data_IF_651872814449
#
_entry.id   IF_651872814449
#
_cell.length_a   1.000
_cell.length_b   1.000
_cell.length_c   1.000
_cell.angle_alpha   90.00
_cell.angle_beta   90.00
_cell.angle_gamma   90.00
#
_symmetry.space_group_name_H-M   'P 1'
#
loop_
_entity.id
_entity.type
_entity.pdbx_description
1 polymer ?
#
# COMPACT_ATOMS: atom_id res chain seq x y z
N UNK A 1 2.02 28.62 -23.54
CA UNK A 1 3.36 28.55 -22.66
C UNK A 1 4.02 27.50 -23.96
N UNK A 2 5.83 27.79 -24.07
CA UNK A 2 6.65 26.78 -23.85
C UNK A 2 6.07 25.23 -23.45
N UNK A 3 5.97 24.08 -23.77
CA UNK A 3 5.45 22.47 -23.20
C UNK A 3 6.64 22.30 -22.66
N UNK A 4 7.44 22.82 -23.01
CA UNK A 4 9.45 22.17 -22.10
C UNK A 4 9.55 23.26 -20.95
N UNK A 5 9.09 24.31 -20.70
CA UNK A 5 9.77 25.06 -20.00
C UNK A 5 9.77 24.94 -18.62
N UNK A 6 8.93 24.08 -17.94
CA UNK A 6 9.39 23.45 -16.34
C UNK A 6 10.46 22.40 -16.06
N UNK A 7 10.41 21.31 -17.92
CA UNK A 7 11.41 21.04 -17.38
C UNK A 7 13.10 21.50 -17.87
N UNK A 8 13.00 22.41 -18.54
CA UNK A 8 14.49 23.01 -18.55
C UNK A 8 14.89 23.85 -17.54
N UNK A 9 13.68 24.27 -17.02
CA UNK A 9 14.02 25.33 -15.42
C UNK A 9 14.96 24.16 -14.76
N UNK A 10 13.82 22.88 -14.22
CA UNK A 10 14.09 21.53 -13.47
C UNK A 10 15.53 21.25 -14.10
N UNK A 11 16.06 21.32 -15.27
CA UNK A 11 17.06 20.55 -15.54
C UNK A 11 18.34 21.40 -15.60
N UNK A 12 17.95 22.82 -15.46
CA UNK A 12 18.94 24.00 -14.97
C UNK A 12 19.32 23.79 -13.56
N UNK A 13 18.20 23.61 -12.98
CA UNK A 13 18.22 23.26 -11.32
C UNK A 13 17.34 24.48 -10.22
N UNK A 14 16.35 24.25 -11.30
CA UNK A 14 15.64 25.01 -10.34
C UNK A 14 13.95 24.11 -10.07
N UNK A 15 14.08 24.50 -8.87
CA UNK A 15 12.22 23.82 -8.52
C UNK A 15 11.49 24.44 -8.64
N UNK A 16 10.65 24.39 -9.08
CA UNK A 16 8.97 25.23 -8.84
C UNK A 16 7.77 24.54 -8.27
N UNK A 17 7.06 25.63 -7.51
CA UNK A 17 6.89 24.77 -6.92
C UNK A 17 5.29 25.99 -6.63
N UNK A 18 4.19 25.43 -6.39
CA UNK A 18 2.98 26.57 -6.41
C UNK A 18 2.65 26.57 -5.11
N UNK A 19 2.28 28.32 -4.81
CA UNK A 19 2.73 28.99 -3.20
C UNK A 19 1.23 29.53 -3.34
N UNK A 20 0.41 28.86 -3.29
CA UNK A 20 -0.85 29.50 -3.56
C UNK A 20 -1.65 29.78 -4.61
N UNK A 21 -1.36 31.28 -5.14
CA UNK A 21 -1.64 32.10 -6.28
C UNK A 21 -0.01 32.68 -6.70
N UNK A 22 0.93 31.76 -6.14
CA UNK A 22 2.04 32.15 -6.64
C UNK A 22 3.37 31.58 -6.85
N UNK A 23 4.31 31.05 -7.92
CA UNK A 23 5.03 29.87 -8.43
C UNK A 23 6.29 30.83 -7.53
N UNK A 24 6.80 29.44 -6.73
CA UNK A 24 7.68 29.74 -5.93
C UNK A 24 9.17 29.29 -7.07
N UNK A 25 10.41 30.01 -6.87
CA UNK A 25 11.22 28.87 -7.84
C UNK A 25 12.52 29.01 -7.06
N UNK A 26 13.25 27.62 -6.85
CA UNK A 26 14.19 27.90 -6.01
C UNK A 26 14.95 26.88 -6.17
N UNK A 27 16.59 27.55 -6.82
CA UNK A 27 17.58 26.83 -7.13
C UNK A 27 18.35 26.26 -6.25
N UNK A 28 19.04 24.96 -6.31
CA UNK A 28 19.38 23.75 -5.37
C UNK A 28 20.85 23.45 -5.91
N UNK A 29 21.21 23.51 -6.87
CA UNK A 29 22.10 23.29 -7.18
C UNK A 29 23.34 24.52 -6.88
N UNK A 30 24.88 24.02 -6.59
CA UNK A 30 25.68 24.74 -5.91
C UNK A 30 26.43 25.83 -6.84
N UNK A 31 26.44 27.07 -6.40
CA UNK A 31 26.91 28.10 -7.27
C UNK A 31 25.78 29.44 -7.76
N UNK A 32 25.88 30.18 -8.41
CA UNK A 32 25.14 31.14 -9.16
C UNK A 32 24.04 30.55 -10.31
N UNK A 33 22.73 30.81 -9.92
CA UNK A 33 22.07 30.72 -11.06
C UNK A 33 22.47 31.23 -12.49
N UNK A 34 22.21 29.91 -13.59
CA UNK A 34 22.70 30.15 -14.67
C UNK A 34 21.92 31.48 -15.85
N UNK A 35 22.87 32.52 -16.20
CA UNK A 35 22.15 33.60 -16.90
C UNK A 35 21.36 32.85 -18.02
N UNK A 36 21.64 32.07 -18.37
CA UNK A 36 20.51 31.20 -19.21
C UNK A 36 18.69 31.03 -18.54
N UNK A 37 18.52 30.70 -17.49
CA UNK A 37 17.52 30.41 -16.97
C UNK A 37 16.87 31.84 -16.65
N UNK A 38 17.18 33.07 -16.98
CA UNK A 38 16.45 34.62 -16.96
C UNK A 38 15.51 34.44 -17.92
N UNK A 39 15.73 34.28 -19.49
CA UNK A 39 14.70 34.21 -20.30
C UNK A 39 13.87 33.54 -19.77
N UNK A 40 14.01 32.37 -19.61
CA UNK A 40 12.77 31.15 -18.88
C UNK A 40 12.05 31.74 -17.51
N UNK A 41 12.56 32.34 -16.92
CA UNK A 41 12.02 33.21 -15.23
C UNK A 41 11.04 34.00 -15.96
N UNK A 42 11.53 35.09 -16.80
CA UNK A 42 10.83 35.86 -17.35
C UNK A 42 9.73 35.42 -18.36
N UNK A 43 9.76 34.49 -19.01
CA UNK A 43 8.53 33.67 -19.51
C UNK A 43 7.89 33.03 -19.22
N UNK A 44 8.05 32.24 -17.48
CA UNK A 44 7.24 31.35 -16.33
C UNK A 44 6.68 33.02 -15.81
N UNK A 45 7.07 34.04 -15.55
CA UNK A 45 6.50 35.11 -15.00
C UNK A 45 5.39 36.00 -15.73
N UNK A 46 5.78 35.79 -16.95
CA UNK A 46 4.58 36.40 -18.36
C UNK A 46 3.39 34.92 -18.18
N UNK A 47 3.87 33.57 -18.20
CA UNK A 47 2.68 32.75 -18.13
C UNK A 47 2.20 32.21 -17.11
N UNK A 48 2.43 33.49 -15.55
CA UNK A 48 2.00 32.61 -14.69
C UNK A 48 0.91 31.58 -13.93
N UNK A 49 -0.32 32.66 -15.00
CA UNK A 49 -1.78 31.89 -14.88
C UNK A 49 -1.51 30.61 -15.42
N UNK A 50 -1.23 30.26 -16.61
CA UNK A 50 -1.15 29.27 -17.34
C UNK A 50 -0.08 27.84 -16.91
N UNK A 51 1.01 28.71 -16.01
CA UNK A 51 1.98 27.41 -15.44
C UNK A 51 1.21 27.18 -13.91
N UNK A 52 0.48 28.07 -13.24
CA UNK A 52 -0.36 27.41 -11.96
C UNK A 52 -1.61 26.59 -12.96
N UNK A 53 -2.19 26.54 -13.63
CA UNK A 53 -3.36 25.58 -13.97
C UNK A 53 -2.60 24.41 -14.11
N UNK A 54 -1.63 24.69 -15.43
CA UNK A 54 -0.69 23.06 -15.47
C UNK A 54 -0.56 22.52 -14.20
N UNK A 55 0.66 23.66 -12.93
CA UNK A 55 0.97 22.82 -12.14
C UNK A 55 -0.39 21.92 -10.74
N UNK A 56 -1.39 22.81 -11.15
CA UNK A 56 -2.48 22.79 -10.57
C UNK A 56 -3.22 20.97 -11.05
N UNK A 57 -3.35 21.07 -12.49
CA UNK A 57 -3.78 19.80 -13.17
C UNK A 57 -2.50 18.49 -13.20
N UNK A 58 -1.19 19.15 -13.04
CA UNK A 58 -0.47 17.91 -12.24
C UNK A 58 -0.49 17.67 -11.55
N UNK A 59 -1.05 18.04 -10.37
CA UNK A 59 -1.53 17.78 -8.83
C UNK A 59 -2.56 17.08 -8.94
N UNK A 60 -3.73 17.29 -9.75
CA UNK A 60 -4.70 16.47 -9.82
C UNK A 60 -4.77 14.91 -10.89
N UNK A 61 -3.63 15.03 -11.96
CA UNK A 61 -3.12 14.18 -12.37
C UNK A 61 -2.23 12.84 -11.72
N UNK A 62 -1.64 13.10 -10.88
CA UNK A 62 -0.97 12.32 -10.18
C UNK A 62 -1.69 11.32 -9.24
N UNK A 63 -2.16 10.24 -10.27
CA UNK A 63 -1.96 9.19 -9.10
C UNK A 63 -1.60 9.52 -7.63
N UNK A 64 -2.42 9.52 -6.68
CA UNK A 64 -2.29 9.88 -5.20
C UNK A 64 -0.49 8.52 -5.25
N UNK A 65 0.16 9.74 -4.97
CA UNK A 65 1.27 9.00 -3.64
C UNK A 65 0.36 10.03 -2.92
N UNK A 66 0.25 9.56 -1.59
CA UNK A 66 -0.43 10.22 -0.32
C UNK A 66 0.92 10.67 -0.13
N UNK A 67 0.48 11.90 0.63
CA UNK A 67 1.36 12.28 1.54
C UNK A 67 2.00 11.96 2.23
N UNK A 68 3.02 11.93 3.09
CA UNK A 68 3.47 11.60 4.91
C UNK A 68 1.80 11.85 5.51
N UNK A 69 0.75 10.98 4.61
CA UNK A 69 -0.59 11.20 5.60
C UNK A 69 0.33 10.06 6.50
N UNK A 70 -0.20 11.03 8.58
CA UNK A 70 0.58 10.42 9.74
C UNK A 70 0.00 8.68 9.45
N UNK A 71 0.92 7.95 9.09
CA UNK A 71 0.94 6.47 9.49
C UNK A 71 0.22 6.62 10.34
N UNK A 72 -1.20 6.82 10.84
CA UNK A 72 -2.22 6.26 12.01
C UNK A 72 -1.40 4.47 11.98
N UNK A 73 -0.38 4.77 13.07
CA UNK A 73 0.06 3.62 13.37
C UNK A 73 -1.16 2.65 14.17
N UNK A 74 -1.71 2.16 13.03
CA UNK A 74 -3.43 1.15 13.78
C UNK A 74 -3.14 0.20 14.76
N UNK A 75 -1.82 -0.10 14.59
CA UNK A 75 -1.49 -1.33 15.46
C UNK A 75 0.25 -0.84 15.57
N UNK A 76 0.54 -0.44 17.49
CA UNK A 76 2.49 -0.60 17.84
C UNK A 76 2.54 -2.14 18.48
N UNK A 77 3.68 -2.69 18.39
CA UNK A 77 3.53 -3.97 19.23
C UNK A 77 3.87 -3.46 20.77
N UNK A 78 3.84 -3.60 21.94
CA UNK A 78 3.88 -3.12 22.76
C UNK A 78 5.40 -3.54 23.46
N UNK A 79 5.71 -4.43 22.37
CA UNK A 79 7.56 -5.35 23.21
C UNK A 79 8.51 -4.20 22.11
N UNK A 80 9.64 -4.39 22.91
CA UNK A 80 10.82 -3.31 22.31
C UNK A 80 11.69 -4.16 20.76
N UNK A 81 11.23 -3.55 19.67
CA UNK A 81 12.27 -4.02 18.73
C UNK A 81 13.41 -4.89 18.66
N UNK A 82 13.31 -6.11 18.56
CA UNK A 82 14.68 -6.73 18.39
C UNK A 82 14.57 -8.19 19.54
N UNK A 83 13.05 -8.21 20.20
CA UNK A 83 12.97 -8.71 21.34
C UNK A 83 12.49 -10.43 20.95
N UNK A 84 12.37 -11.26 21.30
CA UNK A 84 11.39 -12.95 20.93
C UNK A 84 10.09 -12.31 21.35
N UNK A 85 9.81 -11.51 22.06
CA UNK A 85 8.04 -11.05 22.31
C UNK A 85 8.06 -10.31 21.08
N UNK A 86 8.68 -9.55 21.11
CA UNK A 86 8.59 -8.69 19.71
C UNK A 86 8.16 -9.23 18.43
N UNK A 87 8.82 -10.07 17.73
CA UNK A 87 8.52 -11.09 17.06
C UNK A 87 7.09 -12.04 17.33
N UNK A 88 7.78 -12.11 18.09
CA UNK A 88 6.17 -13.52 18.33
C UNK A 88 4.66 -12.36 18.47
N UNK A 89 4.66 -11.02 19.25
CA UNK A 89 3.35 -10.71 19.06
C UNK A 89 3.02 -10.15 17.50
N UNK A 90 4.49 -9.88 16.99
CA UNK A 90 3.81 -9.20 15.76
C UNK A 90 3.13 -10.25 14.35
N UNK A 91 3.95 -11.65 15.03
CA UNK A 91 3.15 -13.05 13.79
C UNK A 91 2.01 -13.36 14.55
N UNK A 92 1.66 -12.87 16.00
CA UNK A 92 0.31 -13.28 16.39
C UNK A 92 -0.52 -12.12 15.69
N UNK A 93 -0.41 -11.58 15.73
CA UNK A 93 -1.19 -10.10 14.99
C UNK A 93 -1.29 -10.54 13.74
N UNK A 94 -0.21 -10.93 12.71
CA UNK A 94 -0.48 -11.05 11.31
C UNK A 94 -1.62 -12.59 11.13
N UNK A 95 -1.28 -13.56 11.84
CA UNK A 95 -1.90 -14.68 12.15
C UNK A 95 -3.36 -14.74 11.98
N UNK A 96 -3.65 -13.50 12.79
CA UNK A 96 -5.51 -13.37 13.53
C UNK A 96 -6.10 -12.15 12.88
N UNK A 97 -5.03 -11.30 11.90
CA UNK A 97 -5.32 -10.67 11.23
C UNK A 97 -5.77 -11.54 9.56
N UNK A 98 -4.92 -12.37 9.45
CA UNK A 98 -5.26 -13.29 8.53
C UNK A 98 -6.76 -14.06 8.61
N UNK A 99 -6.55 -14.88 9.46
CA UNK A 99 -8.13 -15.69 9.70
C UNK A 99 -9.37 -14.80 9.19
N UNK A 100 -9.03 -13.36 10.73
CA UNK A 100 -10.43 -12.70 10.37
C UNK A 100 -10.44 -12.06 9.18
N UNK A 101 -9.36 -11.81 8.04
CA UNK A 101 -10.04 -11.17 7.01
C UNK A 101 -10.97 -12.32 5.74
N UNK A 102 -10.14 -13.40 6.22
CA UNK A 102 -10.90 -15.15 5.30
C UNK A 102 -12.26 -15.31 6.06
N UNK A 103 -12.29 -14.89 7.65
CA UNK A 103 -13.61 -15.25 8.43
C UNK A 103 -14.36 -14.30 7.23
N UNK A 104 -14.26 -12.83 7.18
CA UNK A 104 -15.30 -11.97 6.75
C UNK A 104 -15.59 -12.23 5.08
N UNK A 105 -14.35 -12.58 4.82
CA UNK A 105 -14.46 -13.11 2.99
C UNK A 105 -15.83 -14.34 3.25
N UNK A 106 -15.81 -15.48 3.95
CA UNK A 106 -16.37 -16.29 3.98
C UNK A 106 -18.20 -16.03 4.51
N UNK A 107 -18.14 -14.84 5.44
CA UNK A 107 -19.31 -14.55 5.99
C UNK A 107 -19.85 -13.36 4.80
N UNK A 108 -19.19 -12.95 3.53
CA UNK A 108 -19.51 -12.31 2.59
C UNK A 108 -20.43 -12.72 1.86
N UNK A 109 -19.28 -14.23 1.28
CA UNK A 109 -19.74 -15.23 0.48
C UNK A 109 -21.14 -16.15 0.98
N UNK A 110 -21.69 -15.67 2.16
CA UNK A 110 -22.77 -16.27 2.85
C UNK A 110 -22.79 -18.07 2.35
N UNK A 111 -21.71 -19.14 1.94
CA UNK A 111 -22.05 -20.38 2.07
C UNK A 111 -20.81 -21.13 2.83
N UNK A 112 -21.01 -21.92 4.46
CA UNK A 112 -19.86 -22.76 4.66
C UNK A 112 -20.64 -23.29 5.18
N UNK A 113 -19.41 -24.70 4.76
CA UNK A 113 -19.89 -26.40 5.16
C UNK A 113 -18.70 -26.66 5.81
N UNK A 114 -19.20 -27.27 7.14
CA UNK A 114 -18.05 -28.03 8.09
C UNK A 114 -17.87 -29.45 7.28
N UNK A 115 -17.26 -30.48 7.38
CA UNK A 115 -16.95 -31.17 6.50
C UNK A 115 -15.53 -32.13 7.48
N UNK A 116 -15.35 -33.01 7.24
CA UNK A 116 -14.10 -33.45 7.66
C UNK A 116 -12.89 -33.00 7.34
N UNK A 117 -12.99 -33.01 6.38
CA UNK A 117 -12.01 -32.30 5.62
C UNK A 117 -11.87 -30.81 6.09
N UNK A 118 -12.67 -30.01 6.71
CA UNK A 118 -12.64 -28.54 7.02
C UNK A 118 -12.12 -28.68 8.49
N UNK A 119 -12.41 -29.98 9.25
CA UNK A 119 -12.36 -30.02 10.78
C UNK A 119 -10.73 -30.35 10.62
N UNK A 120 -9.93 -31.31 10.04
CA UNK A 120 -8.83 -31.55 9.48
C UNK A 120 -7.99 -30.51 9.66
N UNK A 121 -8.31 -29.74 8.68
CA UNK A 121 -7.72 -28.24 8.47
C UNK A 121 -7.96 -27.11 9.58
N UNK A 122 -8.44 -27.33 10.30
CA UNK A 122 -8.56 -26.22 11.49
C UNK A 122 -7.95 -27.05 12.58
N UNK A 123 -7.52 -28.48 12.40
CA UNK A 123 -6.68 -29.10 13.79
C UNK A 123 -5.14 -28.21 13.29
N UNK A 124 -5.17 -28.90 11.50
CA UNK A 124 -3.07 -28.53 11.44
C UNK A 124 -2.90 -26.90 11.39
N UNK A 125 -3.99 -26.09 11.17
CA UNK A 125 -4.15 -24.57 11.43
C UNK A 125 -3.83 -24.40 12.91
N UNK A 126 -4.16 -25.03 13.84
CA UNK A 126 -3.73 -24.62 15.04
C UNK A 126 -2.82 -25.60 15.60
N UNK A 127 -2.01 -26.09 15.11
CA UNK A 127 -1.06 -26.68 15.09
C UNK A 127 0.08 -26.03 14.50
N UNK A 128 0.06 -25.74 13.68
CA UNK A 128 0.53 -24.15 12.74
C UNK A 128 1.03 -22.92 13.54
N UNK A 129 0.12 -22.77 13.84
CA UNK A 129 -0.13 -21.31 14.50
C UNK A 129 0.32 -21.69 16.11
N UNK A 130 0.78 -22.88 16.75
CA UNK A 130 1.55 -22.97 18.24
C UNK A 130 3.03 -22.82 17.44
N UNK A 131 3.54 -24.13 16.12
CA UNK A 131 4.83 -23.88 16.23
C UNK A 131 5.13 -22.78 15.69
N UNK A 132 4.51 -21.84 15.04
CA UNK A 132 5.15 -20.38 14.16
C UNK A 132 5.30 -19.57 16.17
N UNK A 133 4.34 -19.35 16.91
CA UNK A 133 4.47 -18.64 18.38
C UNK A 133 5.84 -19.20 19.07
N UNK A 134 6.31 -20.82 18.90
CA UNK A 134 7.46 -21.23 19.56
C UNK A 134 8.84 -21.02 18.57
N UNK A 135 8.35 -20.19 17.63
CA UNK A 135 9.78 -19.91 16.55
C UNK A 135 10.19 -21.05 15.91
N UNK A 136 9.40 -22.10 15.56
CA UNK A 136 9.68 -23.47 15.10
C UNK A 136 9.01 -23.84 13.79
N UNK A 137 8.30 -22.66 13.15
CA UNK A 137 6.78 -22.50 11.80
C UNK A 137 7.55 -21.55 11.11
N UNK A 138 6.50 -21.64 9.78
CA UNK A 138 6.42 -21.04 8.82
C UNK A 138 5.50 -20.23 9.05
N UNK A 139 5.19 -18.85 8.41
CA UNK A 139 4.06 -18.06 8.13
C UNK A 139 3.64 -18.53 6.87
N UNK A 140 4.21 -18.84 5.85
CA UNK A 140 3.43 -19.27 4.74
C UNK A 140 2.68 -20.78 4.83
N UNK A 141 3.31 -21.58 5.50
CA UNK A 141 2.15 -22.76 5.88
C UNK A 141 1.30 -22.48 6.47
N UNK A 142 1.03 -21.82 7.71
CA UNK A 142 -0.02 -21.17 7.59
C UNK A 142 -0.90 -20.07 6.83
N UNK A 143 -0.49 -19.62 6.44
CA UNK A 143 -1.36 -18.34 5.15
C UNK A 143 -1.83 -19.87 3.96
N UNK A 144 -1.19 -20.69 3.91
CA UNK A 144 -1.76 -21.92 2.34
C UNK A 144 -2.77 -22.54 3.17
N UNK A 145 -2.57 -22.94 4.84
CA UNK A 145 -3.51 -23.98 5.32
C UNK A 145 -4.98 -22.96 5.53
N UNK A 146 -4.91 -21.70 6.13
CA UNK A 146 -5.75 -21.01 5.78
C UNK A 146 -6.82 -20.84 4.62
N UNK A 147 -5.88 -20.93 3.12
CA UNK A 147 -6.76 -20.72 2.11
C UNK A 147 -7.44 -21.83 1.45
N UNK A 148 -6.35 -23.08 1.88
CA UNK A 148 -7.09 -24.17 1.63
C UNK A 148 -8.44 -24.35 3.00
N UNK A 149 -8.37 -24.20 3.96
CA UNK A 149 -10.01 -24.36 4.92
C UNK A 149 -11.02 -23.05 4.26
N UNK A 150 -10.35 -22.01 3.97
CA UNK A 150 -11.46 -21.16 3.13
C UNK A 150 -12.18 -22.42 1.86
N UNK A 151 -11.26 -22.57 0.95
CA UNK A 151 -11.40 -23.28 -0.22
C UNK A 151 -12.47 -25.02 0.43
N UNK A 152 -11.88 -25.74 1.10
CA UNK A 152 -12.72 -26.77 1.52
C UNK A 152 -14.33 -26.18 2.19
N UNK A 153 -14.14 -25.19 3.02
CA UNK A 153 -15.86 -25.16 3.65
C UNK A 153 -16.32 -23.94 2.45
N UNK A 154 -15.56 -23.86 1.44
CA UNK A 154 -16.75 -22.96 0.61
C UNK A 154 -17.60 -23.84 -1.07
N UNK A 155 -16.52 -24.31 -1.17
CA UNK A 155 -16.34 -25.61 -2.73
C UNK A 155 -17.31 -26.59 -2.64
N UNK A 156 -18.06 -27.01 -1.23
CA UNK A 156 -19.26 -28.03 -1.82
C UNK A 156 -20.59 -27.18 -2.62
N UNK A 157 -20.18 -26.02 -3.31
CA UNK A 157 -21.25 -25.44 -3.95
C UNK A 157 -20.97 -25.90 -5.68
N UNK A 158 -19.78 -26.50 -6.14
CA UNK A 158 -19.25 -26.13 -7.27
C UNK A 158 -19.70 -27.67 -7.72
N UNK A 159 -19.59 -28.84 -6.87
CA UNK A 159 -19.64 -29.93 -7.50
C UNK A 159 -20.90 -30.24 -7.39
N UNK A 160 -22.50 -30.14 -7.10
CA UNK A 160 -23.71 -29.82 -7.12
C UNK A 160 -23.97 -29.09 -8.55
N UNK A 161 -23.16 -28.36 -8.86
CA UNK A 161 -24.42 -27.70 -10.12
C UNK A 161 -23.47 -28.50 -11.50
N UNK A 162 -22.86 -29.11 -11.50
CA UNK A 162 -22.36 -30.35 -12.81
C UNK A 162 -23.17 -31.67 -12.94
N UNK A 163 -23.98 -31.92 -12.05
CA UNK A 163 -25.09 -33.12 -12.48
C UNK A 163 -26.06 -32.61 -12.64
N UNK A 164 -26.62 -31.82 -13.45
CA UNK A 164 -27.82 -31.50 -13.87
C UNK A 164 -27.73 -30.60 -15.25
N UNK A 165 -27.43 -31.74 -16.60
CA UNK A 165 -27.43 -30.92 -18.30
C UNK A 165 -27.09 -32.30 -18.82
#
# INVERSE_FOLDING_TARGET
MRTNLFQELVTLGFEIEADGENLRLTYRKPGDPPESALPLIEELRQCKSEALELLKHQEKGKTVRPEPSQTVNVWTNPYSQGTPEARQESLRMVMESTLHRTLTDIQTGGYWKVTEGVRALEEAIDQVYLKILAGRGNIQEFINLVSQWREAGTHSREGERRQVS
#
